data_IF_112215054902
#
_entry.id   IF_112215054902
#
_cell.length_a   1.000
_cell.length_b   1.000
_cell.length_c   1.000
_cell.angle_alpha   90.00
_cell.angle_beta   90.00
_cell.angle_gamma   90.00
#
_symmetry.space_group_name_H-M   'P 1'
#
loop_
_entity.id
_entity.type
_entity.pdbx_description
1 polymer ?
#
# COMPACT_ATOMS: atom_id res chain seq x y z
N UNK A 1 -7.93 6.35 -8.12
CA UNK A 1 -7.46 5.46 -9.70
C UNK A 1 -7.81 4.27 -8.60
N UNK A 2 -9.04 3.73 -9.78
CA UNK A 2 -9.11 2.04 -9.42
C UNK A 2 -8.54 1.03 -10.89
N UNK A 3 -8.37 0.43 -11.04
CA UNK A 3 -8.31 -0.59 -12.41
C UNK A 3 -9.56 -1.55 -12.75
N UNK A 4 -10.26 -1.66 -11.48
CA UNK A 4 -12.00 -2.15 -11.52
C UNK A 4 -12.71 -1.46 -11.05
N UNK A 5 -13.86 -1.70 -11.09
CA UNK A 5 -15.55 -1.06 -10.53
C UNK A 5 -16.32 -2.37 -10.70
N UNK A 6 -16.86 -2.05 -9.86
CA UNK A 6 -18.02 -2.82 -9.71
C UNK A 6 -19.82 -2.42 -10.99
N UNK A 7 -20.01 -2.70 -11.73
CA UNK A 7 -20.95 -3.11 -12.62
C UNK A 7 -22.16 -2.69 -11.90
N UNK A 8 -22.61 -1.90 -12.17
CA UNK A 8 -24.05 -1.38 -11.09
C UNK A 8 -25.36 -2.37 -11.85
N UNK A 9 -25.45 -2.99 -12.52
CA UNK A 9 -26.80 -3.93 -12.91
C UNK A 9 -26.08 -5.43 -12.86
N UNK A 10 -24.96 -5.68 -12.86
CA UNK A 10 -24.50 -7.21 -12.76
C UNK A 10 -23.55 -7.35 -11.29
N UNK A 11 -23.35 -6.25 -10.24
CA UNK A 11 -22.32 -6.63 -9.44
C UNK A 11 -21.21 -6.91 -9.90
N UNK A 12 -20.55 -7.52 -11.03
CA UNK A 12 -19.25 -7.98 -11.48
C UNK A 12 -18.38 -6.84 -11.15
N UNK A 13 -17.04 -6.86 -10.94
CA UNK A 13 -16.02 -6.55 -10.76
C UNK A 13 -15.38 -6.74 -12.16
N UNK A 14 -15.55 -5.05 -13.22
CA UNK A 14 -15.47 -5.19 -14.89
C UNK A 14 -13.98 -3.88 -14.41
N UNK A 15 -13.18 -4.31 -15.63
CA UNK A 15 -11.90 -3.46 -16.19
C UNK A 15 -12.88 -2.22 -17.14
N UNK A 16 -12.26 -1.06 -17.26
CA UNK A 16 -12.89 0.21 -17.78
C UNK A 16 -13.19 -0.50 -19.79
N UNK A 17 -12.48 -1.36 -20.60
CA UNK A 17 -12.48 -2.31 -21.02
C UNK A 17 -14.02 -2.49 -21.85
N UNK A 18 -13.86 -3.51 -20.55
CA UNK A 18 -15.17 -4.85 -19.89
C UNK A 18 -16.61 -3.94 -19.88
N UNK A 19 -16.22 -2.44 -19.10
CA UNK A 19 -17.32 -2.16 -18.78
C UNK A 19 -17.97 -1.54 -20.10
N UNK A 20 -17.05 -0.98 -21.11
CA UNK A 20 -17.61 -0.13 -22.34
C UNK A 20 -18.05 -1.59 -23.14
N UNK A 21 -17.47 -2.34 -23.29
CA UNK A 21 -17.85 -3.69 -24.10
C UNK A 21 -19.02 -4.10 -23.78
N UNK A 22 -19.82 -3.97 -22.22
CA UNK A 22 -20.62 -4.33 -21.78
C UNK A 22 -22.06 -3.24 -22.23
N UNK A 23 -21.69 -1.52 -21.80
CA UNK A 23 -22.65 -1.07 -21.54
C UNK A 23 -22.48 0.06 -23.24
N UNK A 24 -21.69 -0.10 -23.63
CA UNK A 24 -21.44 1.13 -24.67
C UNK A 24 -21.11 2.48 -24.39
N UNK A 25 -20.39 3.35 -25.23
CA UNK A 25 -19.95 4.57 -25.07
C UNK A 25 -21.21 5.43 -24.41
N UNK A 26 -22.38 5.22 -24.65
CA UNK A 26 -23.51 5.67 -23.99
C UNK A 26 -24.00 5.38 -22.49
N UNK A 27 -22.98 4.94 -22.14
CA UNK A 27 -23.91 4.33 -20.78
C UNK A 27 -24.25 4.85 -19.81
N UNK A 28 -23.42 6.51 -19.65
CA UNK A 28 -24.33 7.59 -18.96
C UNK A 28 -25.63 8.08 -18.68
N UNK A 29 -26.11 8.10 -20.66
CA UNK A 29 -27.82 8.32 -20.98
C UNK A 29 -28.76 6.91 -20.52
N UNK A 30 -28.12 6.06 -20.36
CA UNK A 30 -28.68 4.78 -19.93
C UNK A 30 -28.90 4.42 -18.56
N UNK A 31 -28.05 5.29 -17.42
CA UNK A 31 -27.91 5.75 -16.03
C UNK A 31 -27.19 4.35 -15.83
N UNK A 32 -26.52 3.74 -16.22
CA UNK A 32 -25.53 2.73 -15.78
C UNK A 32 -24.51 3.11 -15.31
N UNK A 33 -23.71 2.99 -14.23
CA UNK A 33 -22.64 3.70 -13.85
C UNK A 33 -21.63 2.31 -13.25
N UNK A 34 -19.85 2.72 -13.54
CA UNK A 34 -19.49 1.81 -12.53
C UNK A 34 -19.24 2.01 -11.35
N UNK A 35 -19.45 1.65 -10.13
CA UNK A 35 -19.48 1.96 -8.92
C UNK A 35 -17.94 1.56 -8.21
N UNK A 36 -17.55 2.54 -7.78
CA UNK A 36 -16.30 1.90 -6.80
C UNK A 36 -16.67 1.30 -5.58
N UNK A 37 -15.63 -0.04 -5.66
CA UNK A 37 -15.41 -0.75 -4.97
C UNK A 37 -15.67 -1.03 -3.57
N UNK A 38 -14.68 0.43 -3.09
CA UNK A 38 -14.24 1.07 -1.55
C UNK A 38 -15.48 2.32 -0.89
N UNK A 39 -15.89 2.57 -2.10
CA UNK A 39 -16.88 4.17 -1.51
C UNK A 39 -18.42 3.83 -2.04
N UNK A 40 -18.81 2.89 -2.94
CA UNK A 40 -19.56 3.08 -3.45
C UNK A 40 -20.48 4.37 -4.42
N UNK A 41 -19.36 5.00 -4.52
CA UNK A 41 -19.48 6.23 -5.55
C UNK A 41 -19.30 5.98 -7.10
N UNK A 42 -20.14 6.48 -7.79
CA UNK A 42 -20.20 6.34 -9.24
C UNK A 42 -18.55 6.95 -9.60
N UNK A 43 -17.83 5.93 -10.63
CA UNK A 43 -16.82 6.57 -11.47
C UNK A 43 -17.06 6.77 -13.09
N UNK A 44 -16.31 7.55 -13.35
CA UNK A 44 -16.35 7.42 -15.20
C UNK A 44 -15.14 6.93 -15.45
N UNK A 45 -15.12 6.09 -16.47
CA UNK A 45 -14.05 5.38 -17.21
C UNK A 45 -13.48 6.91 -18.15
N UNK A 46 -11.77 6.58 -18.24
CA UNK A 46 -11.31 7.74 -18.92
C UNK A 46 -10.39 6.78 -19.65
N UNK A 47 -9.53 7.11 -20.90
CA UNK A 47 -9.09 6.67 -21.41
C UNK A 47 -9.10 5.42 -22.39
N UNK A 48 -10.50 5.04 -22.41
CA UNK A 48 -10.47 3.33 -23.20
C UNK A 48 -10.13 3.40 -24.36
N UNK A 49 -10.31 4.80 -25.35
CA UNK A 49 -10.06 4.70 -26.78
C UNK A 49 -8.37 5.18 -26.68
N UNK A 50 -7.34 5.69 -25.83
CA UNK A 50 -6.86 5.97 -26.37
C UNK A 50 -5.56 5.26 -25.76
N UNK A 51 -4.77 5.38 -27.48
CA UNK A 51 -3.64 4.47 -27.39
C UNK A 51 -2.34 5.16 -26.42
N UNK A 52 -2.83 6.76 -25.99
CA UNK A 52 -1.24 7.35 -25.24
C UNK A 52 -1.90 6.99 -23.86
N UNK A 53 -2.79 6.90 -23.42
CA UNK A 53 -2.84 6.71 -22.05
C UNK A 53 -4.03 5.47 -21.19
N UNK A 54 -2.97 5.22 -20.56
CA UNK A 54 -3.68 3.96 -19.57
C UNK A 54 -5.36 4.26 -19.19
N UNK A 55 -6.42 2.98 -19.91
CA UNK A 55 -7.20 3.33 -19.11
C UNK A 55 -7.91 2.69 -17.78
N UNK A 56 -8.44 3.76 -17.43
CA UNK A 56 -9.08 3.62 -15.93
C UNK A 56 -10.35 3.76 -15.14
N UNK A 57 -10.61 3.75 -14.17
CA UNK A 57 -11.92 4.97 -13.51
C UNK A 57 -11.34 5.73 -12.43
N UNK A 58 -11.95 6.96 -12.62
CA UNK A 58 -11.57 8.22 -12.20
C UNK A 58 -13.00 8.26 -11.36
N UNK A 59 -12.68 8.93 -10.14
CA UNK A 59 -13.56 9.60 -9.00
C UNK A 59 -13.86 10.84 -9.40
N UNK A 60 -15.04 11.27 -9.59
CA UNK A 60 -15.57 13.02 -9.34
C UNK A 60 -14.48 13.55 -8.84
N UNK A 61 -14.17 14.90 -9.17
CA UNK A 61 -13.47 15.92 -8.57
C UNK A 61 -14.33 16.68 -7.44
N UNK A 62 -12.98 16.01 -6.56
CA UNK A 62 -13.68 16.43 -4.65
C UNK A 62 -14.23 15.32 -3.69
N UNK A 63 -14.13 13.98 -4.86
CA UNK A 63 -14.63 12.72 -3.96
C UNK A 63 -13.44 12.38 -2.72
N UNK A 64 -14.66 12.33 -1.34
CA UNK A 64 -13.81 12.10 0.01
C UNK A 64 -13.37 9.96 -0.32
N UNK A 65 -13.02 9.54 -1.45
CA UNK A 65 -12.71 8.57 -1.67
C UNK A 65 -11.33 8.19 -1.06
N UNK A 66 -10.62 7.19 0.39
CA UNK A 66 -9.46 6.94 0.47
C UNK A 66 -8.18 6.31 -0.63
N UNK A 67 -8.85 5.94 -1.24
CA UNK A 67 -8.69 5.27 -3.12
C UNK A 67 -8.22 6.53 -4.20
N UNK A 68 -9.05 7.03 -3.97
CA UNK A 68 -9.15 8.80 -5.14
C UNK A 68 -7.79 9.25 -5.31
N UNK A 69 -6.98 9.14 -6.24
CA UNK A 69 -5.71 9.50 -6.74
C UNK A 69 -5.58 11.31 -6.88
N UNK A 70 -6.73 12.28 -6.26
CA UNK A 70 -6.52 13.11 -6.40
C UNK A 70 -6.35 13.21 -4.21
N UNK A 71 -4.94 13.72 -4.07
CA UNK A 71 -4.50 13.60 -2.57
C UNK A 71 -5.93 14.78 -2.17
N UNK A 72 -6.42 14.31 -1.40
CA UNK A 72 -6.99 15.82 -0.22
C UNK A 72 -6.34 16.67 0.08
N UNK A 73 -6.71 17.86 -0.72
CA UNK A 73 -5.87 18.87 0.27
C UNK A 73 -5.12 18.71 1.45
N UNK A 74 -6.24 18.09 2.26
CA UNK A 74 -5.33 17.73 3.42
C UNK A 74 -4.48 16.62 4.12
N UNK A 75 -4.32 16.26 2.73
CA UNK A 75 -2.78 15.57 2.70
C UNK A 75 -2.03 15.84 1.83
N UNK A 76 -2.14 16.99 0.61
CA UNK A 76 -1.45 18.06 0.02
C UNK A 76 -0.22 17.88 0.76
N UNK A 77 0.37 18.10 2.10
CA UNK A 77 1.63 18.52 2.89
C UNK A 77 2.60 17.04 2.77
N UNK A 78 1.45 16.02 2.78
CA UNK A 78 2.10 14.77 2.62
C UNK A 78 3.17 14.52 1.48
N UNK A 79 4.01 15.19 1.18
CA UNK A 79 5.05 14.79 0.32
C UNK A 79 6.02 13.64 0.96
N UNK A 80 6.04 12.54 -0.04
CA UNK A 80 7.00 11.91 0.05
C UNK A 80 8.36 12.33 0.05
N UNK A 81 8.97 11.93 1.77
CA UNK A 81 10.44 12.38 2.01
C UNK A 81 11.32 12.02 0.83
N UNK A 82 12.44 13.05 1.13
CA UNK A 82 13.20 11.95 -0.03
C UNK A 82 13.99 11.34 0.45
N UNK A 83 14.60 10.51 -0.28
CA UNK A 83 15.49 9.20 0.10
C UNK A 83 16.81 9.67 0.62
N UNK A 84 17.35 9.02 2.15
CA UNK A 84 18.57 9.50 2.56
C UNK A 84 19.21 8.29 2.53
N UNK A 85 19.80 7.73 1.51
CA UNK A 85 21.21 6.87 1.17
C UNK A 85 22.03 6.99 2.71
N UNK A 86 22.59 8.19 3.09
CA UNK A 86 23.58 8.19 3.75
C UNK A 86 23.16 7.81 5.20
N UNK A 87 21.88 7.71 5.60
CA UNK A 87 20.93 7.38 6.79
C UNK A 87 21.06 5.87 6.79
N UNK A 88 20.14 5.50 5.25
CA UNK A 88 20.22 3.86 5.42
C UNK A 88 21.57 2.99 5.33
N UNK A 89 22.69 3.49 5.04
CA UNK A 89 23.94 2.92 5.39
C UNK A 89 24.32 2.72 6.86
N UNK A 90 24.03 4.06 7.47
CA UNK A 90 24.46 3.96 9.08
C UNK A 90 23.01 2.93 9.74
N UNK A 91 21.89 3.27 9.42
CA UNK A 91 20.95 2.32 9.91
C UNK A 91 21.31 0.86 10.13
N UNK A 92 21.63 0.42 8.74
CA UNK A 92 21.86 -0.92 8.71
C UNK A 92 23.28 -1.38 9.16
N UNK A 93 24.34 -0.69 9.22
CA UNK A 93 25.50 -0.91 9.84
C UNK A 93 25.16 -0.92 11.39
N UNK A 94 24.75 0.25 11.63
CA UNK A 94 23.94 0.05 13.37
C UNK A 94 23.51 -1.39 13.47
N UNK A 95 22.62 -2.09 12.81
CA UNK A 95 21.81 -2.95 12.99
C UNK A 95 22.36 -4.03 12.67
N UNK A 96 23.67 -4.12 12.08
CA UNK A 96 24.12 -5.32 11.49
C UNK A 96 25.70 -5.84 11.79
N UNK A 97 26.18 -4.17 11.97
CA UNK A 97 27.80 -4.74 12.64
C UNK A 97 28.10 -4.52 14.06
N UNK A 98 27.02 -4.05 14.86
CA UNK A 98 27.29 -4.06 16.35
C UNK A 98 28.06 -5.40 16.74
N UNK A 99 29.14 -5.32 17.44
CA UNK A 99 29.58 -6.97 17.94
C UNK A 99 28.85 -7.31 18.82
N UNK A 100 28.81 -6.72 19.37
CA UNK A 100 27.72 -6.90 20.73
C UNK A 100 26.20 -7.92 19.76
N UNK A 101 26.11 -7.22 18.65
CA UNK A 101 24.78 -7.68 18.30
C UNK A 101 23.54 -7.31 19.28
N UNK A 102 23.78 -6.20 20.04
CA UNK A 102 23.05 -6.39 21.21
C UNK A 102 21.62 -5.23 20.21
N UNK A 103 21.58 -4.29 19.60
CA UNK A 103 20.76 -3.80 18.09
C UNK A 103 20.33 -4.84 17.62
N UNK A 104 20.18 -5.67 16.96
CA UNK A 104 19.91 -6.81 16.56
C UNK A 104 19.37 -7.87 17.01
N UNK A 105 19.74 -7.90 18.37
CA UNK A 105 18.86 -8.61 19.50
C UNK A 105 17.36 -8.09 20.09
N UNK A 106 17.53 -6.80 20.36
CA UNK A 106 16.77 -5.48 20.48
C UNK A 106 15.70 -5.69 19.37
N UNK A 107 16.28 -5.29 18.05
CA UNK A 107 15.38 -5.32 17.21
C UNK A 107 14.02 -6.94 17.08
N UNK A 108 15.18 -7.62 17.31
CA UNK A 108 14.11 -9.35 17.16
C UNK A 108 13.39 -9.61 18.21
N UNK A 109 13.82 -8.84 19.44
CA UNK A 109 12.75 -8.94 20.67
C UNK A 109 11.72 -8.13 20.49
N UNK A 110 11.49 -6.73 19.93
CA UNK A 110 10.88 -6.21 19.84
C UNK A 110 9.94 -6.91 18.85
N UNK A 111 10.27 -7.15 17.85
CA UNK A 111 9.15 -7.74 16.39
C UNK A 111 8.35 -8.99 16.91
N UNK A 112 9.44 -9.97 17.51
CA UNK A 112 8.27 -11.07 18.31
C UNK A 112 7.58 -10.74 19.95
N UNK A 113 7.54 -9.20 20.37
CA UNK A 113 7.13 -8.74 21.16
C UNK A 113 5.54 -8.81 20.66
N UNK A 114 5.69 -7.92 19.15
CA UNK A 114 4.54 -7.33 18.38
C UNK A 114 3.94 -8.36 18.24
N UNK A 115 4.67 -9.64 17.06
CA UNK A 115 3.85 -10.54 16.30
C UNK A 115 3.29 -12.14 17.65
N UNK A 116 4.34 -11.72 18.61
CA UNK A 116 3.98 -12.94 19.48
C UNK A 116 4.43 -14.65 19.35
N UNK A 117 4.66 -14.56 17.88
CA UNK A 117 5.87 -15.29 17.57
C UNK A 117 6.08 -15.49 15.83
N UNK A 118 7.88 -15.24 16.58
CA UNK A 118 8.41 -15.28 15.17
C UNK A 118 9.25 -15.85 15.32
N UNK A 119 10.05 -16.50 14.56
CA UNK A 119 11.53 -17.22 13.81
C UNK A 119 12.11 -16.85 13.52
N UNK A 120 13.25 -16.66 13.54
CA UNK A 120 14.55 -16.44 13.16
C UNK A 120 15.09 -16.23 11.67
N UNK A 121 14.00 -16.90 11.04
CA UNK A 121 13.64 -17.24 9.49
C UNK A 121 12.62 -16.33 8.97
N UNK A 122 11.91 -16.09 9.74
CA UNK A 122 11.07 -15.10 9.32
C UNK A 122 11.58 -13.79 9.57
N UNK A 123 12.13 -13.24 10.61
CA UNK A 123 12.73 -12.20 10.87
C UNK A 123 13.91 -11.88 9.89
N UNK A 124 14.95 -12.49 9.45
CA UNK A 124 15.40 -12.79 8.28
C UNK A 124 14.78 -12.43 6.38
N UNK A 125 13.47 -13.08 6.56
CA UNK A 125 12.86 -12.56 5.66
C UNK A 125 12.44 -11.29 5.44
N UNK A 126 11.74 -10.95 6.58
CA UNK A 126 11.80 -9.45 6.63
C UNK A 126 12.66 -8.62 6.65
N UNK A 127 13.89 -8.64 6.88
CA UNK A 127 15.26 -7.87 6.50
C UNK A 127 15.50 -7.81 4.98
N UNK A 128 15.42 -8.93 4.28
CA UNK A 128 15.45 -8.92 2.65
C UNK A 128 14.54 -8.85 2.12
N UNK A 129 13.22 -8.72 2.67
CA UNK A 129 12.18 -7.42 2.16
C UNK A 129 12.82 -6.07 2.41
N UNK A 130 12.72 -5.44 3.31
CA UNK A 130 13.43 -4.32 3.77
C UNK A 130 14.44 -3.74 2.82
N UNK A 131 15.53 -4.70 2.54
CA UNK A 131 16.82 -4.65 1.38
C UNK A 131 15.55 -4.49 0.27
N UNK A 132 14.94 -4.85 -0.64
CA UNK A 132 14.02 -5.00 -1.57
C UNK A 132 13.41 -4.20 -1.58
N UNK A 133 12.74 -3.42 -0.35
CA UNK A 133 12.04 -1.94 -0.93
C UNK A 133 12.99 -1.31 -0.38
N UNK A 134 14.07 -1.17 -0.09
CA UNK A 134 14.77 0.35 0.40
C UNK A 134 14.38 0.62 1.30
N UNK A 135 13.74 0.27 2.76
CA UNK A 135 13.23 0.46 3.90
C UNK A 135 14.35 1.32 4.76
N UNK A 136 15.53 1.11 4.10
CA UNK A 136 16.36 1.21 4.95
C UNK A 136 16.86 2.89 4.82
N UNK A 137 16.35 3.28 3.81
CA UNK A 137 16.87 4.84 3.30
C UNK A 137 15.53 5.66 3.23
N UNK A 138 14.10 4.61 4.19
CA UNK A 138 13.51 6.25 4.31
C UNK A 138 13.86 7.03 5.56
N UNK A 139 13.69 8.37 5.52
CA UNK A 139 14.28 9.50 6.22
C UNK A 139 13.38 9.42 7.28
N UNK A 140 13.99 9.11 8.42
CA UNK A 140 13.48 9.64 9.77
C UNK A 140 13.12 8.11 10.17
N UNK A 141 13.91 7.05 9.68
CA UNK A 141 13.67 6.00 10.29
C UNK A 141 14.72 5.72 10.82
N UNK A 142 14.72 5.21 12.23
CA UNK A 142 15.19 5.11 13.30
C UNK A 142 15.41 3.37 13.83
N UNK A 143 16.38 3.46 14.68
CA UNK A 143 16.85 1.69 15.22
C UNK A 143 15.10 0.96 15.80
N UNK A 144 14.62 2.71 16.48
CA UNK A 144 13.87 2.57 17.71
C UNK A 144 12.46 2.38 16.82
N UNK A 145 12.24 2.71 15.39
CA UNK A 145 11.04 2.58 14.73
C UNK A 145 10.91 1.56 14.10
N UNK A 146 12.44 1.05 13.51
CA UNK A 146 12.32 -0.21 12.29
C UNK A 146 12.07 -1.41 12.79
N UNK A 147 11.24 -1.78 13.87
CA UNK A 147 10.57 -3.02 14.14
C UNK A 147 8.87 -2.83 13.54
N UNK A 148 8.42 -1.84 14.02
CA UNK A 148 6.94 -1.57 13.38
C UNK A 148 7.36 -1.43 11.61
N UNK A 149 7.98 -1.13 11.28
CA UNK A 149 8.37 -1.19 9.56
C UNK A 149 8.31 -2.65 9.32
N UNK A 150 9.16 -3.27 10.26
CA UNK A 150 9.59 -4.74 9.41
C UNK A 150 8.42 -5.81 9.52
N UNK A 151 7.67 -5.74 10.77
CA UNK A 151 6.22 -6.48 10.91
C UNK A 151 5.01 -6.67 9.65
N UNK A 152 5.37 -5.06 9.41
CA UNK A 152 4.58 -4.89 8.43
C UNK A 152 4.71 -4.84 6.51
N UNK A 153 5.89 -6.10 6.53
CA UNK A 153 6.69 -5.92 5.26
C UNK A 153 6.21 -7.66 4.85
N UNK A 154 5.84 -8.53 5.76
CA UNK A 154 5.64 -9.90 5.73
C UNK A 154 4.14 -10.46 6.35
N UNK A 155 3.63 -10.77 5.83
CA UNK A 155 2.13 -11.55 6.16
C UNK A 155 2.18 -12.20 7.32
N UNK A 156 2.58 -11.89 8.72
CA UNK A 156 2.96 -13.04 9.64
C UNK A 156 1.23 -14.10 10.22
N UNK A 157 1.28 -14.72 10.00
CA UNK A 157 0.46 -15.73 11.23
C UNK A 157 -0.08 -15.01 12.17
N UNK A 158 -1.46 -14.34 12.22
CA UNK A 158 -1.71 -13.30 13.26
C UNK A 158 -2.33 -14.72 14.38
N UNK A 159 -1.49 -14.37 15.68
CA UNK A 159 -2.01 -15.78 16.86
C UNK A 159 -3.14 -14.92 17.41
N UNK A 160 -4.27 -15.44 17.33
CA UNK A 160 -5.60 -14.58 17.84
C UNK A 160 -5.32 -14.85 19.23
N UNK A 161 -5.16 -13.62 19.85
CA UNK A 161 -4.86 -13.61 21.22
C UNK A 161 -5.99 -13.71 22.46
N UNK A 162 -5.29 -15.07 23.22
CA UNK A 162 -5.67 -15.14 24.78
C UNK A 162 -6.00 -13.84 25.47
N UNK A 163 -7.58 -13.25 24.71
CA UNK A 163 -8.16 -12.67 25.74
C UNK A 163 -7.41 -12.69 27.30
N UNK A 164 -6.57 -12.03 28.02
CA UNK A 164 -6.51 -12.23 29.31
C UNK A 164 -7.52 -11.34 30.14
#
# INVERSE_FOLDING_TARGET
>A
MTKKAIHQRTGALVTPEEFIALEGADHRSKGVLPLCPQCGAALAPYGVHSLKVMSRFDHPDGSQCPSSSTPDSRYAHLVPTDWDLEQGKRLRSALCDDPTRANLKAVYAACLALCGKLSGIEFAAMCRKADHLQVWRYKGVTLTWLPYVLVTLTDLPIVAGKRR
#
